data_IF_698400010217
#
_entry.id   IF_698400010217
#
_cell.length_a   1.000
_cell.length_b   1.000
_cell.length_c   1.000
_cell.angle_alpha   90.00
_cell.angle_beta   90.00
_cell.angle_gamma   90.00
#
_symmetry.space_group_name_H-M   'P 1'
#
loop_
_entity.id
_entity.type
_entity.pdbx_description
1 polymer ?
#
# COMPACT_ATOMS: atom_id res chain seq x y z
N UNK A 1 -12.31 -16.44 -31.08
CA UNK A 1 -11.03 -15.52 -30.62
C UNK A 1 -11.12 -16.12 -29.01
N UNK A 2 -9.85 -16.75 -28.30
CA UNK A 2 -9.37 -17.51 -27.44
C UNK A 2 -8.65 -15.70 -26.76
N UNK A 3 -10.10 -15.71 -25.47
CA UNK A 3 -9.67 -14.42 -24.40
C UNK A 3 -8.38 -14.85 -24.17
N UNK A 4 -7.62 -13.47 -24.70
CA UNK A 4 -5.87 -13.61 -23.63
C UNK A 4 -6.18 -13.72 -22.19
N UNK A 5 -5.34 -13.99 -21.77
CA UNK A 5 -5.14 -14.05 -19.86
C UNK A 5 -5.69 -12.75 -19.26
N UNK A 6 -4.68 -11.53 -19.89
CA UNK A 6 -5.27 -10.23 -19.26
C UNK A 6 -7.08 -9.94 -19.41
N UNK A 7 -7.62 -10.17 -20.02
CA UNK A 7 -8.96 -10.18 -20.65
C UNK A 7 -9.91 -10.78 -19.69
N UNK A 8 -9.74 -12.15 -18.65
CA UNK A 8 -10.03 -12.84 -17.86
C UNK A 8 -9.63 -12.18 -16.50
N UNK A 9 -8.95 -11.82 -16.58
CA UNK A 9 -8.40 -11.03 -15.54
C UNK A 9 -8.79 -9.91 -14.83
N UNK A 10 -8.83 -8.70 -15.85
CA UNK A 10 -9.99 -7.56 -15.72
C UNK A 10 -11.03 -7.62 -15.46
N UNK A 11 -11.60 -9.05 -16.15
CA UNK A 11 -13.13 -9.49 -15.74
C UNK A 11 -12.94 -10.01 -14.52
N UNK A 12 -12.62 -10.81 -13.85
CA UNK A 12 -12.62 -11.57 -12.73
C UNK A 12 -12.41 -9.70 -11.48
N UNK A 13 -11.20 -8.86 -11.92
CA UNK A 13 -11.45 -7.63 -11.17
C UNK A 13 -12.64 -7.13 -10.92
N UNK A 14 -13.10 -6.58 -12.01
CA UNK A 14 -14.29 -6.14 -12.17
C UNK A 14 -15.92 -6.85 -11.37
N UNK A 15 -15.66 -7.73 -11.58
CA UNK A 15 -16.59 -9.13 -10.88
C UNK A 15 -16.49 -8.84 -9.28
N UNK A 16 -15.06 -8.89 -9.07
CA UNK A 16 -14.82 -8.72 -7.53
C UNK A 16 -14.83 -7.11 -7.25
N UNK A 17 -14.90 -6.36 -7.57
CA UNK A 17 -14.97 -4.69 -7.47
C UNK A 17 -16.29 -4.20 -7.76
N UNK A 18 -16.87 -5.19 -8.63
CA UNK A 18 -18.85 -5.05 -8.66
C UNK A 18 -19.52 -5.65 -7.46
N UNK A 19 -18.94 -6.58 -6.99
CA UNK A 19 -19.26 -7.41 -5.55
C UNK A 19 -19.33 -6.60 -4.36
N UNK A 20 -17.96 -5.45 -4.02
CA UNK A 20 -17.63 -4.67 -3.56
C UNK A 20 -18.60 -3.64 -3.52
N UNK A 21 -19.05 -3.05 -4.54
CA UNK A 21 -19.82 -1.90 -5.00
C UNK A 21 -21.10 -1.60 -4.62
N UNK A 22 -21.90 -3.58 -4.50
CA UNK A 22 -23.24 -3.22 -4.57
C UNK A 22 -23.58 -4.19 -3.54
N UNK A 23 -23.46 -3.81 -2.31
CA UNK A 23 -24.53 -4.00 -1.08
C UNK A 23 -24.37 -3.61 0.33
N UNK A 24 -25.44 -2.96 0.40
CA UNK A 24 -25.86 -1.96 1.73
C UNK A 24 -25.87 -3.37 3.10
N UNK A 25 -24.59 -3.10 3.93
CA UNK A 25 -24.19 -3.65 4.85
C UNK A 25 -23.22 -4.75 4.83
N UNK A 26 -21.74 -5.04 4.08
CA UNK A 26 -20.50 -5.05 4.76
C UNK A 26 -20.14 -5.07 5.76
N UNK A 27 -19.49 -5.83 6.23
CA UNK A 27 -18.30 -5.72 7.45
C UNK A 27 -17.50 -4.88 6.67
N UNK A 28 -16.91 -3.97 7.44
CA UNK A 28 -15.62 -3.06 6.85
C UNK A 28 -14.65 -3.95 6.86
N UNK A 29 -14.29 -4.86 8.24
CA UNK A 29 -13.70 -6.25 8.13
C UNK A 29 -13.03 -6.66 7.14
N UNK A 30 -14.36 -7.75 6.73
CA UNK A 30 -14.92 -8.48 5.73
C UNK A 30 -14.24 -7.91 4.19
N UNK A 31 -15.00 -6.99 4.08
CA UNK A 31 -14.34 -5.91 2.79
C UNK A 31 -12.90 -6.00 2.74
N UNK A 32 -12.20 -5.29 3.70
CA UNK A 32 -10.80 -5.29 3.99
C UNK A 32 -9.96 -6.70 3.71
N UNK A 33 -10.66 -8.12 4.10
CA UNK A 33 -9.98 -9.33 4.05
C UNK A 33 -10.11 -9.57 2.71
N UNK A 34 -11.11 -9.48 1.85
CA UNK A 34 -11.43 -9.51 0.48
C UNK A 34 -10.27 -8.94 -0.35
N UNK A 35 -9.58 -7.55 -0.06
CA UNK A 35 -9.03 -6.74 -0.70
C UNK A 35 -7.31 -7.23 -0.44
N UNK A 36 -7.65 -7.63 0.84
CA UNK A 36 -5.91 -8.56 1.08
C UNK A 36 -5.92 -9.77 0.48
N UNK A 37 -6.65 -10.48 0.16
CA UNK A 37 -6.62 -11.83 -0.32
C UNK A 37 -6.45 -11.49 -2.11
N UNK A 38 -6.97 -10.28 -2.68
CA UNK A 38 -7.02 -9.68 -3.56
C UNK A 38 -5.53 -9.49 -4.39
N UNK A 39 -4.96 -8.36 -3.56
CA UNK A 39 -3.58 -8.09 -3.34
C UNK A 39 -2.94 -9.10 -3.69
N UNK A 40 -2.87 -10.06 -2.63
CA UNK A 40 -1.96 -11.89 -3.07
C UNK A 40 -1.93 -11.90 -4.27
N UNK A 41 -2.89 -12.28 -4.30
CA UNK A 41 -3.28 -12.93 -5.88
C UNK A 41 -2.78 -12.11 -7.00
N UNK A 42 -3.01 -10.51 -6.84
CA UNK A 42 -2.49 -10.24 -7.75
C UNK A 42 -0.80 -9.94 -7.88
N UNK A 43 -0.41 -9.51 -6.93
CA UNK A 43 1.02 -9.59 -6.86
C UNK A 43 1.83 -11.13 -7.26
N UNK A 44 0.90 -12.38 -6.77
CA UNK A 44 1.44 -13.79 -7.75
C UNK A 44 1.19 -13.63 -9.16
N UNK A 45 0.18 -12.59 -9.59
CA UNK A 45 0.41 -12.65 -11.03
C UNK A 45 1.35 -11.65 -11.50
N UNK A 46 2.19 -10.78 -11.30
CA UNK A 46 2.59 -9.80 -11.69
C UNK A 46 1.96 -8.59 -11.85
N UNK A 47 0.88 -8.59 -11.19
CA UNK A 47 0.31 -7.45 -11.18
C UNK A 47 0.23 -6.21 -10.37
N UNK A 48 1.56 -6.16 -10.08
CA UNK A 48 1.35 -4.70 -9.07
C UNK A 48 1.04 -3.74 -8.90
N UNK A 49 0.50 -2.85 -9.57
CA UNK A 49 -0.12 -1.94 -9.19
C UNK A 49 -1.36 -2.15 -8.69
N UNK A 50 -1.59 -3.38 -9.29
CA UNK A 50 -3.34 -3.60 -8.79
C UNK A 50 -3.59 -4.10 -7.68
N UNK A 51 -2.42 -4.98 -7.47
CA UNK A 51 -1.66 -5.43 -5.81
C UNK A 51 -2.03 -4.62 -4.97
N UNK A 52 -1.19 -3.53 -4.75
CA UNK A 52 -0.45 -2.06 -4.22
C UNK A 52 -2.03 -1.80 -3.71
N UNK A 53 -2.74 -1.51 -4.36
CA UNK A 53 -3.94 -0.77 -4.40
C UNK A 53 -4.93 -1.77 -3.51
N UNK A 54 -5.29 -2.97 -3.64
CA UNK A 54 -5.78 -3.76 -3.01
C UNK A 54 -5.05 -3.49 -1.49
N UNK A 55 -3.66 -3.66 -1.29
CA UNK A 55 -3.54 -3.66 -0.05
C UNK A 55 -4.18 -2.25 0.35
N UNK A 56 -3.32 -1.26 0.35
CA UNK A 56 -4.00 -0.02 0.54
C UNK A 56 -5.15 0.41 0.82
N UNK A 57 -6.49 -0.08 0.08
CA UNK A 57 -7.86 -0.51 0.74
C UNK A 57 -7.77 -1.39 1.57
N UNK A 58 -7.44 -2.30 1.76
CA UNK A 58 -7.34 -3.44 2.69
C UNK A 58 -7.12 -2.74 4.49
N UNK A 59 -5.96 -2.46 4.28
CA UNK A 59 -5.60 -1.40 5.71
C UNK A 59 -5.98 -0.40 5.70
N UNK A 60 -6.45 0.55 5.12
CA UNK A 60 -7.13 1.54 5.40
C UNK A 60 -8.49 1.53 6.10
N UNK A 61 -9.43 0.25 5.19
CA UNK A 61 -10.78 -0.28 5.91
C UNK A 61 -10.44 -0.86 7.36
N UNK A 62 -9.74 -1.27 7.77
CA UNK A 62 -9.07 -1.90 8.72
C UNK A 62 -8.47 -1.17 9.97
N UNK A 63 -8.64 0.02 9.77
CA UNK A 63 -8.06 1.25 10.85
C UNK A 63 -9.89 1.62 11.04
N UNK A 64 -10.42 1.43 12.31
CA UNK A 64 -11.24 1.68 12.48
C UNK A 64 -11.62 3.00 13.48
N UNK A 65 -10.06 4.31 13.10
CA UNK A 65 -10.43 5.31 13.23
C UNK A 65 -10.11 6.01 12.18
N UNK A 66 -11.29 6.93 12.46
CA UNK A 66 -12.22 8.61 11.81
C UNK A 66 -11.17 9.37 11.56
N UNK A 67 -10.18 9.43 12.80
CA UNK A 67 -9.42 10.84 12.81
C UNK A 67 -8.52 11.25 11.47
N UNK A 68 -8.08 10.37 10.67
CA UNK A 68 -7.58 10.53 9.83
C UNK A 68 -8.05 9.85 7.98
N UNK A 69 -8.57 9.67 8.47
CA UNK A 69 -8.98 8.77 7.42
C UNK A 69 -9.97 9.67 6.01
N UNK A 70 -10.17 10.86 6.54
CA UNK A 70 -10.68 12.03 5.64
C UNK A 70 -9.94 12.68 4.97
N UNK A 71 -9.12 12.48 5.35
CA UNK A 71 -7.53 13.37 4.49
C UNK A 71 -7.05 13.19 3.58
N UNK A 72 -7.34 13.63 2.34
CA UNK A 72 -6.69 13.71 1.02
C UNK A 72 -5.11 12.95 0.92
N UNK A 73 -4.50 14.19 1.71
CA UNK A 73 -2.96 13.85 2.11
C UNK A 73 -2.69 12.63 2.94
N UNK A 74 -3.49 12.67 4.28
CA UNK A 74 -3.27 11.44 4.67
C UNK A 74 -3.54 9.73 3.38
N UNK A 75 -4.41 9.69 3.10
CA UNK A 75 -4.61 8.65 1.69
C UNK A 75 -3.27 8.64 1.27
N UNK A 76 -2.81 9.99 0.24
CA UNK A 76 -1.74 10.04 -0.58
C UNK A 76 -0.10 9.47 0.05
N UNK A 77 0.21 9.61 1.35
CA UNK A 77 1.35 9.45 1.83
C UNK A 77 1.12 8.32 2.12
N UNK A 78 -0.39 7.67 2.91
CA UNK A 78 0.02 6.19 3.17
C UNK A 78 -0.12 5.22 1.38
N UNK A 79 -0.62 5.70 0.77
CA UNK A 79 -0.55 4.64 -0.64
C UNK A 79 0.75 4.88 -1.20
N UNK A 80 1.59 6.20 -1.12
CA UNK A 80 2.86 6.02 -1.13
C UNK A 80 4.17 5.17 -0.54
N UNK A 81 3.93 5.15 0.86
CA UNK A 81 4.55 4.95 1.71
C UNK A 81 4.17 3.31 1.73
N UNK A 82 3.32 2.61 1.79
CA UNK A 82 2.86 1.05 1.29
C UNK A 82 3.03 0.55 0.19
N UNK A 83 3.07 1.55 -0.76
CA UNK A 83 3.72 0.97 -2.21
C UNK A 83 5.56 1.18 -1.78
N UNK A 84 6.18 2.03 -1.50
CA UNK A 84 7.89 2.02 -1.23
C UNK A 84 7.81 0.69 -0.71
N UNK A 85 6.96 0.03 1.04
CA UNK A 85 7.18 -0.97 1.64
C UNK A 85 6.81 -2.20 0.64
N UNK A 86 5.98 -2.41 -0.09
CA UNK A 86 5.74 -3.31 -0.99
C UNK A 86 6.71 -3.89 -2.11
N UNK A 87 7.22 -2.88 -2.45
CA UNK A 87 7.99 -2.97 -3.58
C UNK A 87 9.51 -2.86 -3.21
N UNK A 88 9.92 -2.26 -1.94
CA UNK A 88 11.47 -2.79 -1.23
C UNK A 88 11.16 -4.00 -1.49
N UNK A 89 10.09 -5.05 -1.29
CA UNK A 89 9.87 -6.65 -1.12
C UNK A 89 10.90 -6.88 -1.74
N UNK A 90 11.46 -8.56 -1.74
CA UNK A 90 11.62 -9.61 -2.40
C UNK A 90 10.22 -9.81 -3.29
N UNK A 91 9.51 -10.48 -2.23
CA UNK A 91 8.12 -11.23 -2.77
C UNK A 91 7.30 -9.83 -3.67
N UNK A 92 7.58 -8.59 -2.92
CA UNK A 92 6.70 -7.69 -3.95
C UNK A 92 5.20 -7.63 -3.47
N UNK A 93 4.63 -8.13 -1.78
CA UNK A 93 3.86 -8.64 -1.27
C UNK A 93 3.68 -8.32 0.16
N UNK A 94 2.41 -8.78 0.64
CA UNK A 94 2.47 -8.25 2.14
C UNK A 94 1.70 -9.81 2.53
N UNK A 95 2.81 -10.64 3.57
CA UNK A 95 2.62 -12.04 3.74
C UNK A 95 1.33 -12.21 4.67
N UNK A 96 1.22 -11.24 5.56
CA UNK A 96 -0.06 -11.49 6.42
C UNK A 96 -0.73 -10.04 6.64
N UNK A 97 -1.97 -10.41 7.30
CA UNK A 97 -3.01 -9.21 8.37
C UNK A 97 -1.78 -8.38 9.07
N UNK A 98 -1.13 -9.55 9.70
CA UNK A 98 -0.71 -8.56 11.48
C UNK A 98 0.65 -7.72 10.64
N UNK A 99 1.17 -8.02 9.59
CA UNK A 99 2.72 -7.37 8.97
C UNK A 99 1.81 -6.22 8.48
N UNK A 100 1.02 -6.38 7.63
CA UNK A 100 -0.01 -4.95 6.98
C UNK A 100 -0.59 -4.08 8.32
N UNK A 101 -0.89 -4.40 9.12
CA UNK A 101 -1.58 -3.71 10.42
C UNK A 101 -0.51 -2.90 11.10
N UNK A 102 0.83 -3.77 10.93
CA UNK A 102 1.90 -2.98 12.01
C UNK A 102 2.89 -2.18 10.19
N UNK A 103 2.57 -2.70 9.32
CA UNK A 103 3.39 -1.05 8.48
C UNK A 103 2.38 -0.37 8.20
N UNK A 104 0.64 -0.37 8.22
CA UNK A 104 -0.08 0.68 8.43
C UNK A 104 0.62 1.81 10.04
N UNK A 105 0.50 0.65 10.33
CA UNK A 105 0.63 1.73 12.40
C UNK A 105 2.06 2.45 11.97
N UNK A 106 3.06 1.83 11.57
CA UNK A 106 4.41 2.49 11.47
C UNK A 106 3.93 4.04 10.52
N UNK A 107 3.01 3.67 9.03
CA UNK A 107 3.04 5.01 8.17
C UNK A 107 2.11 5.60 9.22
N UNK A 108 0.85 5.78 9.95
CA UNK A 108 0.29 6.39 10.17
C UNK A 108 0.89 7.36 11.53
N UNK A 109 2.19 6.67 12.35
CA UNK A 109 2.93 7.06 13.06
C UNK A 109 3.56 8.13 13.00
N UNK A 110 4.47 7.83 11.61
CA UNK A 110 5.15 8.88 11.03
C UNK A 110 4.54 10.09 10.47
N UNK A 111 2.81 9.66 9.69
CA UNK A 111 2.35 10.98 9.53
C UNK A 111 2.14 11.84 10.49
N UNK A 112 1.79 11.41 11.51
CA UNK A 112 1.26 12.09 12.94
C UNK A 112 2.61 12.62 13.17
N UNK A 113 3.57 12.73 13.38
CA UNK A 113 5.08 13.18 13.65
C UNK A 113 5.45 14.59 12.30
N UNK A 114 5.27 13.54 11.05
CA UNK A 114 5.07 14.68 10.02
C UNK A 114 3.92 15.98 10.03
N UNK A 115 3.21 15.84 10.75
CA UNK A 115 2.24 17.20 10.88
C UNK A 115 2.80 17.84 12.02
N UNK A 116 3.10 17.38 12.97
CA UNK A 116 3.83 18.20 13.93
C UNK A 116 4.96 18.85 13.47
N UNK A 117 5.87 18.50 12.90
CA UNK A 117 6.76 19.16 12.12
C UNK A 117 6.46 20.45 11.10
N UNK A 118 5.32 19.90 10.50
CA UNK A 118 5.34 20.94 9.49
C UNK A 118 4.52 22.04 10.40
N UNK A 119 3.31 22.10 11.18
CA UNK A 119 3.00 22.67 12.40
C UNK A 119 4.18 23.74 12.80
N UNK A 120 5.06 23.03 13.36
CA UNK A 120 6.57 23.57 13.86
C UNK A 120 7.24 24.05 13.44
N UNK A 121 7.48 24.05 12.12
CA UNK A 121 8.29 24.57 10.92
C UNK A 121 8.14 26.50 11.18
N UNK A 122 9.12 26.86 11.14
CA UNK A 122 9.49 28.06 11.01
C UNK A 122 9.26 28.40 9.54
N UNK A 123 9.83 27.50 8.64
CA UNK A 123 9.14 27.92 7.00
C UNK A 123 8.29 27.65 6.44
N UNK A 124 7.39 28.27 6.02
CA UNK A 124 6.14 27.68 5.43
C UNK A 124 6.10 26.89 4.55
N UNK A 125 5.79 25.62 4.25
CA UNK A 125 6.18 24.42 3.12
C UNK A 125 4.90 25.15 2.10
N UNK A 126 5.58 25.99 1.25
CA UNK A 126 5.12 26.29 -0.03
C UNK A 126 4.32 24.94 -0.58
N UNK A 127 4.68 23.92 -0.41
CA UNK A 127 3.72 22.72 -1.03
C UNK A 127 3.38 22.58 -2.55
N UNK A 128 4.74 22.88 -3.57
CA UNK A 128 4.03 23.20 -4.95
C UNK A 128 3.54 21.42 -5.17
N UNK A 129 4.61 20.59 -4.64
CA UNK A 129 3.96 19.25 -4.76
C UNK A 129 4.35 18.14 -3.75
N UNK A 130 3.21 18.20 -3.00
CA UNK A 130 3.46 17.15 -1.59
C UNK A 130 3.27 15.86 -2.01
N UNK A 131 2.96 15.22 -3.17
CA UNK A 131 2.84 14.21 -3.74
C UNK A 131 4.62 13.74 -3.79
N UNK A 132 4.80 14.69 -4.68
CA UNK A 132 6.86 14.68 -4.85
C UNK A 132 7.57 14.33 -3.21
N UNK A 133 7.17 15.32 -2.17
CA UNK A 133 7.75 15.16 -0.96
C UNK A 133 7.29 14.23 -0.58
N UNK A 134 6.08 13.46 -0.74
CA UNK A 134 6.06 12.29 0.53
C UNK A 134 6.96 11.00 0.12
N UNK A 135 7.21 11.04 -1.39
CA UNK A 135 8.09 10.18 -1.79
C UNK A 135 9.79 10.30 -0.96
N UNK A 136 10.03 11.42 -0.41
CA UNK A 136 11.20 12.01 -0.10
C UNK A 136 11.33 11.43 1.70
N UNK A 137 10.43 11.21 2.09
CA UNK A 137 9.94 10.89 3.66
C UNK A 137 10.10 9.83 3.53
N UNK A 138 11.21 9.34 4.51
CA UNK A 138 11.83 7.85 4.76
C UNK A 138 11.26 7.57 6.01
N UNK A 139 10.71 5.64 6.03
CA UNK A 139 10.33 5.30 7.43
C UNK A 139 11.35 4.36 7.55
N UNK A 140 11.96 3.73 8.75
CA UNK A 140 12.34 2.67 8.59
C UNK A 140 11.26 1.39 8.76
N UNK A 141 11.58 1.05 7.67
CA UNK A 141 10.63 0.03 7.50
C UNK A 141 11.35 -1.44 7.68
N UNK A 142 10.88 -2.94 8.94
CA UNK A 142 11.37 -4.23 8.60
C UNK A 142 11.37 -4.94 7.82
N UNK A 143 11.77 -4.93 6.54
CA UNK A 143 11.85 -5.56 5.78
C UNK A 143 12.66 -7.18 5.67
N UNK A 144 13.00 -7.24 6.92
CA UNK A 144 13.60 -8.77 6.62
C UNK A 144 12.39 -9.77 7.17
N UNK A 145 11.36 -9.33 7.88
CA UNK A 145 10.27 -10.08 8.20
C UNK A 145 9.85 -11.53 7.05
N UNK A 146 10.46 -11.27 5.66
CA UNK A 146 10.35 -12.66 4.62
C UNK A 146 11.77 -13.78 5.05
N UNK A 147 12.36 -13.56 6.10
CA UNK A 147 13.42 -13.91 6.28
C UNK A 147 13.37 -15.48 6.64
N UNK A 148 12.22 -15.81 7.22
CA UNK A 148 12.30 -17.03 9.05
C UNK A 148 11.62 -18.06 8.22
N UNK A 149 11.36 -18.31 6.58
CA UNK A 149 11.08 -19.81 6.05
C UNK A 149 12.06 -20.11 5.02
N UNK A 150 13.27 -19.91 4.75
CA UNK A 150 14.07 -20.12 3.63
C UNK A 150 15.64 -19.73 4.10
N UNK A 151 16.67 -20.27 4.61
CA UNK A 151 18.33 -19.83 4.95
C UNK A 151 18.55 -19.96 3.39
N UNK A 152 18.49 -19.07 2.89
CA UNK A 152 19.67 -18.47 1.64
C UNK A 152 20.23 -17.11 1.71
N UNK A 153 21.43 -17.42 1.91
CA UNK A 153 22.25 -15.79 2.11
C UNK A 153 22.13 -14.73 0.93
N UNK A 154 20.92 -14.53 0.74
CA UNK A 154 20.64 -13.56 -0.26
C UNK A 154 20.54 -11.78 0.25
N UNK A 155 21.27 -10.74 -0.86
CA UNK A 155 20.98 -9.57 -0.13
C UNK A 155 19.81 -9.15 0.14
N UNK A 156 19.70 -8.33 1.68
CA UNK A 156 18.71 -7.44 2.28
C UNK A 156 18.04 -6.74 1.38
N UNK A 157 16.78 -6.59 1.62
CA UNK A 157 15.85 -5.49 1.06
C UNK A 157 15.92 -4.15 1.46
N UNK A 158 15.90 -3.80 -0.18
CA UNK A 158 16.33 -2.63 -0.43
C UNK A 158 14.91 -2.20 -1.56
N UNK A 159 14.58 -1.03 -1.73
CA UNK A 159 14.59 -0.80 -2.48
C UNK A 159 14.85 0.58 -3.73
N UNK A 160 15.46 -0.19 -4.98
CA UNK A 160 15.84 0.63 -6.00
C UNK A 160 15.42 2.07 -6.68
N UNK A 161 16.42 2.86 -7.73
CA UNK A 161 15.57 3.39 -8.32
C UNK A 161 14.41 3.69 -9.34
N UNK A 162 14.51 2.06 -10.03
CA UNK A 162 13.61 1.67 -10.93
C UNK A 162 12.23 1.08 -9.97
N UNK A 163 12.09 0.52 -9.05
CA UNK A 163 11.23 0.09 -8.20
C UNK A 163 10.51 1.70 -7.30
N UNK A 164 11.50 2.59 -7.18
CA UNK A 164 10.78 3.84 -6.56
C UNK A 164 10.06 4.50 -8.03
N UNK A 165 10.67 4.48 -8.97
CA UNK A 165 9.91 4.83 -10.49
C UNK A 165 8.81 4.13 -10.83
N UNK A 166 8.29 3.04 -10.13
CA UNK A 166 7.24 1.89 -10.68
C UNK A 166 6.28 2.71 -9.60
N UNK A 167 7.08 2.95 -8.16
CA UNK A 167 6.17 3.40 -6.93
C UNK A 167 5.17 4.99 -7.60
N UNK A 168 6.13 5.59 -8.01
CA UNK A 168 5.31 7.02 -9.20
C UNK A 168 4.20 6.40 -10.15
N UNK A 169 4.46 5.92 -10.58
CA UNK A 169 3.74 5.59 -12.18
C UNK A 169 2.12 4.74 -11.06
N UNK A 170 2.09 4.31 -9.97
CA UNK A 170 1.40 3.11 -9.23
C UNK A 170 0.50 4.22 -8.24
N UNK A 171 1.13 5.11 -7.82
CA UNK A 171 0.71 6.03 -7.13
C UNK A 171 0.06 7.60 -7.55
N UNK A 172 0.49 7.86 -9.01
CA UNK A 172 0.09 8.92 -9.74
C UNK A 172 -1.81 8.71 -10.49
#
# INVERSE_FOLDING_TARGET
MKQTTDQRYRKALNICSANLSGEQGKDPLESAVCFFRMGVVLSRLGELGGAIRCFNDAFLLRDLSDELQDSHNWREFHDVQMAIYILGKRRKAIASLAEGDMVHDLIKHRWQQLQVEIKESEIPFLGKDLSSWFQTVHIDFPWELEELDEFDGGQNGHIDEVDLLECVRITQ
#
